data_IF_381157139322
#
_entry.id   IF_381157139322
#
_cell.length_a   1.000
_cell.length_b   1.000
_cell.length_c   1.000
_cell.angle_alpha   90.00
_cell.angle_beta   90.00
_cell.angle_gamma   90.00
#
_symmetry.space_group_name_H-M   'P 1'
#
loop_
_entity.id
_entity.type
_entity.pdbx_description
1 polymer ?
#
# COMPACT_ATOMS: atom_id res chain seq x y z
N UNK A 1 20.48 16.38 -27.53
CA UNK A 1 19.44 16.58 -27.04
C UNK A 1 19.44 15.95 -25.62
N UNK A 2 19.70 16.66 -24.05
CA UNK A 2 19.95 16.10 -23.08
C UNK A 2 18.70 15.22 -22.66
N UNK A 3 18.65 13.79 -22.77
CA UNK A 3 17.68 12.52 -22.30
C UNK A 3 17.98 13.59 -20.02
N UNK A 4 16.71 13.88 -19.92
CA UNK A 4 16.12 14.20 -18.75
C UNK A 4 16.02 12.96 -17.70
N UNK A 5 16.70 12.19 -16.88
CA UNK A 5 16.07 11.28 -16.02
C UNK A 5 15.00 11.39 -16.24
N UNK A 6 14.45 10.32 -16.23
CA UNK A 6 12.56 10.58 -15.69
C UNK A 6 12.47 10.67 -14.47
N UNK A 7 11.82 11.70 -13.96
CA UNK A 7 11.91 11.75 -12.29
C UNK A 7 11.39 10.48 -11.01
N UNK A 8 12.14 10.68 -10.35
CA UNK A 8 12.17 9.70 -9.20
C UNK A 8 10.50 9.38 -9.06
N UNK A 9 10.02 8.46 -8.70
CA UNK A 9 8.75 7.81 -8.19
C UNK A 9 9.03 7.51 -6.72
N UNK A 10 7.76 8.39 -6.04
CA UNK A 10 7.99 8.07 -4.15
C UNK A 10 6.47 7.25 -3.87
N UNK A 11 6.38 6.35 -2.79
CA UNK A 11 5.24 5.73 -2.53
C UNK A 11 5.39 5.34 -1.23
N UNK A 12 4.08 5.57 -0.87
CA UNK A 12 3.72 5.49 0.81
C UNK A 12 3.01 4.33 1.51
N UNK A 13 2.96 3.72 1.72
CA UNK A 13 2.10 2.56 2.50
C UNK A 13 2.16 3.35 3.97
N UNK A 14 0.70 2.96 4.38
CA UNK A 14 0.78 2.99 5.66
C UNK A 14 -0.59 2.11 6.29
N UNK A 15 -0.34 1.53 7.30
CA UNK A 15 -1.77 1.02 7.86
C UNK A 15 -2.43 2.22 8.90
N UNK A 16 -3.74 2.64 8.84
CA UNK A 16 -4.05 3.57 9.60
C UNK A 16 -4.94 3.05 10.57
N UNK A 17 -5.25 1.60 11.04
CA UNK A 17 -5.90 1.15 12.04
C UNK A 17 -7.09 2.17 12.13
N UNK A 18 -8.33 2.21 10.82
CA UNK A 18 -9.11 3.31 11.06
C UNK A 18 -10.53 2.97 12.60
N UNK A 19 -10.43 1.99 12.61
CA UNK A 19 -11.11 1.23 13.84
C UNK A 19 -10.93 1.76 15.43
N UNK A 20 -9.54 2.47 15.38
CA UNK A 20 -9.50 2.75 16.68
C UNK A 20 -9.29 4.61 16.41
N UNK A 21 -9.45 5.10 15.57
CA UNK A 21 -10.31 6.12 15.20
C UNK A 21 -9.11 7.35 15.04
N UNK A 22 -8.36 7.30 13.88
CA UNK A 22 -6.97 7.84 13.80
C UNK A 22 -6.57 9.21 14.14
N UNK A 23 -5.97 9.98 14.06
CA UNK A 23 -6.14 11.61 13.79
C UNK A 23 -5.52 11.78 12.59
N UNK A 24 -6.25 12.51 11.72
CA UNK A 24 -7.13 11.85 10.30
C UNK A 24 -5.46 13.23 9.96
N UNK A 25 -6.00 14.60 10.82
CA UNK A 25 -4.75 15.63 10.15
C UNK A 25 -3.54 15.66 10.75
N UNK A 26 -2.95 14.64 11.67
CA UNK A 26 -2.00 14.42 11.79
C UNK A 26 -0.97 13.64 11.15
N UNK A 27 -1.98 12.48 10.43
CA UNK A 27 -1.69 11.73 9.41
C UNK A 27 -1.61 12.41 7.96
N UNK A 28 -2.55 13.78 7.37
CA UNK A 28 -2.53 14.23 6.74
C UNK A 28 -0.96 15.31 6.74
N UNK A 29 -0.48 15.49 7.50
CA UNK A 29 0.58 17.02 7.96
C UNK A 29 1.77 15.52 7.46
N UNK A 30 2.37 14.40 7.92
CA UNK A 30 2.82 13.25 8.00
C UNK A 30 3.05 12.72 6.54
N UNK A 31 1.97 12.39 6.22
CA UNK A 31 1.91 12.63 4.62
C UNK A 31 2.83 13.54 3.24
N UNK A 32 1.87 14.54 3.95
CA UNK A 32 2.21 16.07 3.46
C UNK A 32 3.65 16.08 3.09
N UNK A 33 4.37 15.94 4.21
CA UNK A 33 6.21 15.92 4.32
C UNK A 33 6.88 15.19 3.59
N UNK A 34 6.16 13.95 3.68
CA UNK A 34 7.30 13.12 2.64
C UNK A 34 7.12 13.25 1.14
N UNK A 35 5.74 14.19 0.54
CA UNK A 35 5.07 14.34 -0.33
C UNK A 35 5.56 13.30 -1.60
N UNK A 36 4.83 11.93 -0.81
CA UNK A 36 4.90 10.68 -1.96
C UNK A 36 3.88 11.30 -3.16
N UNK A 37 3.97 10.52 -4.49
CA UNK A 37 3.34 10.19 -5.60
C UNK A 37 2.05 9.43 -5.61
N UNK A 38 2.00 8.28 -4.69
CA UNK A 38 1.53 7.33 -4.42
C UNK A 38 1.00 7.13 -2.98
N UNK A 39 0.22 7.07 -2.63
CA UNK A 39 -0.43 6.89 -0.79
C UNK A 39 -1.35 5.54 -0.73
N UNK A 40 -0.95 4.48 -0.45
CA UNK A 40 -1.63 3.26 -0.46
C UNK A 40 -1.70 2.99 1.43
N UNK A 41 -2.94 2.65 1.63
CA UNK A 41 -3.66 2.95 3.00
C UNK A 41 -4.68 1.74 3.26
N UNK A 42 -4.41 0.86 4.26
CA UNK A 42 -4.58 -0.38 4.56
C UNK A 42 -5.65 0.44 6.01
N UNK A 43 -6.51 -0.35 6.44
CA UNK A 43 -8.03 -0.25 7.69
C UNK A 43 -8.33 0.95 7.48
N UNK A 44 -8.72 1.82 6.28
CA UNK A 44 -8.78 3.06 6.36
C UNK A 44 -10.19 3.20 5.96
N UNK A 45 -11.50 3.80 6.93
CA UNK A 45 -12.79 3.80 6.66
C UNK A 45 -12.76 5.02 5.44
N UNK A 46 -14.06 5.32 4.39
CA UNK A 46 -14.52 6.08 3.82
C UNK A 46 -14.19 7.31 3.69
N UNK A 47 -14.46 8.16 4.81
CA UNK A 47 -15.08 8.81 5.41
C UNK A 47 -13.37 9.78 5.95
N UNK A 48 -12.21 8.80 5.77
CA UNK A 48 -11.10 9.42 6.68
C UNK A 48 -10.34 9.51 5.17
N UNK A 49 -10.63 8.59 4.49
CA UNK A 49 -10.07 8.48 2.95
C UNK A 49 -10.27 10.05 2.16
N UNK A 50 -11.59 10.13 2.51
CA UNK A 50 -12.11 11.64 1.56
C UNK A 50 -11.68 12.91 2.62
N UNK A 51 -11.22 12.77 4.20
CA UNK A 51 -11.04 13.67 4.32
C UNK A 51 -9.40 13.82 4.14
N UNK A 52 -8.32 12.57 4.09
CA UNK A 52 -6.93 12.78 3.34
C UNK A 52 -6.69 13.28 2.24
N UNK A 53 -7.93 13.15 1.69
CA UNK A 53 -7.63 13.40 -0.54
C UNK A 53 -8.10 14.60 0.05
N UNK A 54 -8.90 15.43 0.30
CA UNK A 54 -8.94 16.61 0.27
C UNK A 54 -7.98 17.47 0.93
N UNK A 55 -7.36 16.74 2.26
CA UNK A 55 -6.00 17.53 3.06
C UNK A 55 -5.06 17.90 2.05
N UNK A 56 -4.86 16.35 1.28
CA UNK A 56 -3.56 16.52 0.69
C UNK A 56 -3.66 16.66 -1.04
N UNK A 57 -5.11 16.80 -1.38
CA UNK A 57 -5.34 17.25 -2.38
C UNK A 57 -5.25 16.84 -3.66
N UNK A 58 -5.49 15.25 -3.11
CA UNK A 58 -5.40 14.23 -4.26
C UNK A 58 -6.75 13.46 -4.59
N UNK A 59 -6.08 12.91 -5.56
CA UNK A 59 -7.23 11.84 -6.31
C UNK A 59 -7.55 10.82 -5.64
N UNK A 60 -8.28 9.74 -5.30
CA UNK A 60 -8.30 8.42 -4.44
C UNK A 60 -9.51 7.68 -5.13
N UNK A 61 -9.06 6.11 -4.95
CA UNK A 61 -9.89 5.26 -4.82
C UNK A 61 -9.83 4.71 -3.54
N UNK A 62 -10.94 3.71 -3.07
CA UNK A 62 -11.12 3.14 -2.24
C UNK A 62 -11.78 1.94 -2.23
N UNK A 63 -11.37 0.96 -2.05
CA UNK A 63 -12.08 -0.47 -1.74
C UNK A 63 -13.07 -0.90 -0.14
N UNK A 64 -13.85 -1.45 -0.61
CA UNK A 64 -14.69 -1.73 1.00
C UNK A 64 -13.99 -3.47 1.01
N UNK A 65 -13.32 -3.34 2.15
CA UNK A 65 -12.70 -4.90 2.72
C UNK A 65 -14.00 -5.71 2.96
N UNK A 66 -14.47 -5.01 4.37
CA UNK A 66 -15.63 -5.48 5.25
C UNK A 66 -16.52 -4.73 5.69
N UNK A 67 -17.80 -4.84 5.49
CA UNK A 67 -18.97 -4.46 6.51
C UNK A 67 -19.18 -5.07 7.58
N UNK A 68 -19.79 -3.67 8.36
CA UNK A 68 -20.23 -4.51 9.92
C UNK A 68 -21.29 -4.95 9.84
N UNK A 69 -21.72 -5.78 10.74
CA UNK A 69 -22.87 -6.79 11.07
C UNK A 69 -24.18 -6.33 10.79
N UNK A 70 -24.48 -4.71 10.86
CA UNK A 70 -25.87 -4.04 10.71
C UNK A 70 -25.21 -2.67 10.18
N UNK A 71 -26.51 -2.71 8.76
CA UNK A 71 -26.25 -1.78 8.11
C UNK A 71 -26.76 -0.55 8.48
N UNK A 72 -27.30 -0.37 9.76
CA UNK A 72 -27.22 1.38 10.57
C UNK A 72 -25.83 1.94 10.73
N UNK A 73 -24.60 0.48 10.66
CA UNK A 73 -23.04 0.68 11.31
C UNK A 73 -22.65 1.11 10.46
N UNK A 74 -23.09 1.28 8.93
CA UNK A 74 -22.20 1.06 7.71
C UNK A 74 -21.32 1.89 7.58
N UNK A 75 -21.10 3.35 8.38
CA UNK A 75 -19.89 3.94 8.47
C UNK A 75 -18.74 3.53 9.05
N UNK A 76 -18.76 2.59 9.75
CA UNK A 76 -18.18 1.76 10.26
C UNK A 76 -17.12 0.52 9.87
N UNK A 77 -17.55 0.77 8.10
CA UNK A 77 -17.06 -0.12 6.88
C UNK A 77 -15.33 0.50 7.20
N UNK A 78 -14.67 -0.83 7.14
CA UNK A 78 -13.50 -1.07 6.79
C UNK A 78 -12.93 -0.94 5.34
N UNK A 79 -11.66 -0.59 5.04
CA UNK A 79 -11.61 -0.81 3.21
C UNK A 79 -9.91 -0.75 3.14
N UNK A 80 -9.54 -0.46 2.10
CA UNK A 80 -8.42 0.08 1.31
C UNK A 80 -8.55 1.36 0.72
N UNK A 81 -7.02 1.69 0.55
CA UNK A 81 -7.24 3.35 -0.69
C UNK A 81 -6.13 3.50 -1.00
N UNK A 82 -6.18 3.85 -2.41
CA UNK A 82 -5.12 4.46 -3.14
C UNK A 82 -5.43 5.94 -3.05
N UNK A 83 -4.23 6.74 -3.16
CA UNK A 83 -4.56 8.26 -3.63
C UNK A 83 -2.99 8.76 -4.10
N UNK A 84 -3.55 10.01 -4.67
CA UNK A 84 -2.34 10.23 -5.50
C UNK A 84 -2.71 11.88 -6.17
N UNK A 85 -1.39 12.49 -6.29
CA UNK A 85 -1.91 13.96 -7.11
C UNK A 85 -2.17 13.94 -8.49
N UNK A 86 -1.90 12.55 -9.07
CA UNK A 86 -1.41 12.61 -10.55
C UNK A 86 -2.72 12.17 -11.15
N UNK A 87 -2.96 11.06 -12.45
CA UNK A 87 -4.07 10.93 -13.26
C UNK A 87 -4.43 9.57 -12.43
N UNK A 88 -5.40 9.24 -12.14
CA UNK A 88 -6.23 7.87 -11.01
C UNK A 88 -6.69 7.26 -12.62
N UNK A 89 -6.47 6.28 -12.86
CA UNK A 89 -7.20 5.22 -13.92
C UNK A 89 -6.99 4.13 -13.98
N UNK A 90 -8.32 2.85 -14.28
CA UNK A 90 -8.17 1.85 -14.02
C UNK A 90 -8.04 1.47 -12.85
N UNK A 91 -8.99 1.97 -11.57
CA UNK A 91 -9.05 1.37 -10.75
C UNK A 91 -9.76 0.06 -10.27
N UNK A 92 -9.59 -0.92 -9.67
CA UNK A 92 -10.41 -2.07 -9.19
C UNK A 92 -9.88 -2.35 -8.00
N UNK A 93 -10.36 -4.18 -7.53
CA UNK A 93 -9.71 -5.00 -6.37
C UNK A 93 -10.38 -6.21 -6.93
N UNK A 94 -9.76 -7.23 -6.19
CA UNK A 94 -10.21 -8.40 -6.25
C UNK A 94 -10.11 -9.05 -4.92
N UNK A 95 -10.95 -10.21 -4.52
CA UNK A 95 -10.78 -10.69 -3.15
C UNK A 95 -9.94 -11.95 -3.42
N UNK A 96 -8.75 -11.89 -2.91
CA UNK A 96 -7.73 -12.88 -2.35
C UNK A 96 -8.02 -13.63 -1.61
N UNK A 97 -8.39 -13.66 -0.56
CA UNK A 97 -9.34 -14.60 0.48
C UNK A 97 -9.93 -15.84 -0.41
N UNK A 98 -10.04 -16.95 0.36
CA UNK A 98 -11.22 -17.80 0.34
C UNK A 98 -12.49 -17.21 0.62
N UNK A 99 -13.37 -17.89 -0.27
CA UNK A 99 -14.83 -17.21 -0.30
C UNK A 99 -14.97 -16.18 0.91
N UNK A 100 -15.33 -15.23 1.35
CA UNK A 100 -15.43 -14.68 2.76
C UNK A 100 -16.76 -13.61 2.66
N UNK A 101 -17.53 -14.16 3.71
CA UNK A 101 -19.12 -12.78 3.40
C UNK A 101 -18.05 -11.69 3.27
N UNK A 102 -18.91 -10.51 3.08
CA UNK A 102 -18.75 -9.45 2.64
C UNK A 102 -18.51 -8.61 4.50
N UNK A 103 -19.39 -9.45 5.64
CA UNK A 103 -18.94 -8.92 6.92
C UNK A 103 -17.92 -9.60 7.73
N UNK A 104 -17.02 -10.53 7.27
CA UNK A 104 -16.05 -11.23 7.63
C UNK A 104 -14.76 -10.34 7.56
N UNK A 105 -14.17 -10.14 8.65
CA UNK A 105 -13.02 -9.56 9.16
C UNK A 105 -11.80 -10.37 8.61
N UNK A 106 -11.89 -11.82 8.13
CA UNK A 106 -10.95 -12.37 7.28
C UNK A 106 -10.68 -11.58 5.90
N UNK A 107 -11.88 -11.58 5.60
CA UNK A 107 -11.74 -10.96 3.87
C UNK A 107 -10.61 -10.22 3.77
N UNK A 108 -9.63 -10.90 2.56
CA UNK A 108 -8.73 -9.88 1.88
C UNK A 108 -8.98 -9.55 0.83
N UNK A 109 -8.35 -8.89 -0.11
CA UNK A 109 -8.67 -7.67 -1.09
C UNK A 109 -7.18 -7.62 -1.65
N UNK A 110 -6.58 -7.39 -2.83
CA UNK A 110 -6.03 -7.16 -3.67
C UNK A 110 -6.80 -5.73 -4.40
N UNK A 111 -5.95 -4.39 -3.79
CA UNK A 111 -6.42 -3.15 -4.60
C UNK A 111 -5.81 -2.66 -5.56
N UNK A 112 -5.88 -2.37 -6.46
CA UNK A 112 -4.74 -1.65 -7.72
C UNK A 112 -5.65 -0.64 -8.29
N UNK A 113 -4.44 0.11 -8.55
CA UNK A 113 -4.73 1.44 -10.16
C UNK A 113 -3.39 2.01 -10.85
N UNK A 114 -4.23 1.94 -11.80
CA UNK A 114 -2.71 2.79 -12.79
C UNK A 114 -2.89 4.29 -12.22
N UNK A 115 -1.19 4.57 -12.21
CA UNK A 115 -1.33 6.24 -11.79
C UNK A 115 -0.67 6.61 -12.74
N UNK A 116 -0.67 7.44 -13.61
CA UNK A 116 0.07 8.20 -14.21
C UNK A 116 0.01 9.79 -14.11
N UNK A 117 1.40 10.16 -14.85
CA UNK A 117 2.28 11.59 -14.55
C UNK A 117 1.81 12.20 -15.86
N UNK A 118 2.00 13.40 -15.94
CA UNK A 118 1.91 14.12 -16.83
C UNK A 118 3.36 14.01 -17.96
N UNK A 119 4.33 14.13 -17.38
CA UNK A 119 5.29 13.57 -18.53
C UNK A 119 5.35 12.10 -18.94
N UNK A 120 4.22 11.44 -19.10
CA UNK A 120 3.53 10.00 -19.32
C UNK A 120 4.23 8.75 -19.23
N UNK A 121 4.89 9.11 -17.87
CA UNK A 121 5.38 7.79 -17.19
C UNK A 121 4.20 7.53 -16.45
N UNK A 122 4.36 6.12 -16.60
CA UNK A 122 2.93 5.65 -15.73
C UNK A 122 3.56 4.14 -14.43
N UNK A 123 2.78 3.96 -13.50
CA UNK A 123 3.06 2.29 -12.81
C UNK A 123 1.78 1.78 -12.58
N UNK A 124 1.80 0.73 -12.03
CA UNK A 124 0.51 0.08 -11.39
C UNK A 124 0.86 -0.52 -10.26
N UNK A 125 0.00 0.51 -9.29
CA UNK A 125 0.09 -0.21 -8.15
C UNK A 125 -0.56 -0.74 -7.20
N UNK A 126 -0.35 -1.90 -6.56
CA UNK A 126 -1.03 -3.25 -5.70
C UNK A 126 -1.43 -2.59 -4.85
N UNK A 127 -2.34 -2.72 -3.49
CA UNK A 127 -2.36 -2.05 -2.48
C UNK A 127 -2.85 -3.42 -1.34
N UNK A 128 -2.37 -4.28 -0.69
CA UNK A 128 -2.28 -5.42 0.27
C UNK A 128 -2.34 -5.15 1.17
N UNK A 129 -3.51 -5.68 1.80
CA UNK A 129 -3.18 -6.28 3.52
C UNK A 129 -3.46 -7.89 3.21
N UNK A 130 -2.85 -8.20 4.14
CA UNK A 130 -2.64 -9.94 3.75
C UNK A 130 -3.21 -10.16 5.22
N UNK A 131 -3.26 -11.71 5.67
CA UNK A 131 -3.81 -12.45 6.71
C UNK A 131 -3.02 -12.48 7.86
N UNK A 132 -3.10 -11.91 9.03
CA UNK A 132 -2.46 -11.69 10.30
C UNK A 132 -1.58 -12.49 10.74
N UNK A 133 -0.43 -12.40 11.03
CA UNK A 133 0.88 -13.76 11.05
C UNK A 133 0.09 -14.98 12.30
N UNK A 134 -0.86 -15.15 12.53
CA UNK A 134 -1.70 -16.58 12.69
C UNK A 134 -1.98 -17.14 12.09
N UNK A 135 -1.93 -16.55 10.93
CA UNK A 135 -2.79 -17.32 9.54
C UNK A 135 -1.45 -17.49 8.46
N UNK A 136 -0.31 -18.17 8.52
CA UNK A 136 0.35 -18.22 7.54
C UNK A 136 0.13 -18.94 6.17
N UNK A 137 -0.56 -19.89 5.72
CA UNK A 137 -0.94 -20.82 5.32
C UNK A 137 -2.39 -19.64 4.52
N UNK A 138 -3.14 -18.69 5.15
CA UNK A 138 -3.90 -18.10 4.42
C UNK A 138 -3.16 -16.83 3.81
N UNK A 139 -2.11 -17.16 4.72
CA UNK A 139 -1.71 -15.81 3.69
C UNK A 139 -0.47 -15.73 2.81
N UNK A 140 -0.05 -16.85 2.57
CA UNK A 140 0.64 -17.65 1.36
C UNK A 140 -0.22 -18.02 0.02
N UNK A 141 -1.10 -18.77 0.76
CA UNK A 141 -2.37 -18.66 -0.30
C UNK A 141 -2.92 -17.29 -0.94
N UNK A 142 -2.75 -16.19 -0.41
CA UNK A 142 -3.27 -14.38 -0.77
C UNK A 142 -2.52 -14.61 -1.46
N UNK A 143 -0.91 -14.53 -1.09
CA UNK A 143 0.05 -14.03 -2.04
C UNK A 143 0.13 -14.35 -3.30
N UNK A 144 -0.01 -15.73 -3.12
CA UNK A 144 0.18 -16.85 -4.70
C UNK A 144 -1.11 -15.64 -5.57
N UNK A 145 -2.36 -15.73 -5.03
CA UNK A 145 -3.53 -15.05 -6.04
C UNK A 145 -3.18 -13.55 -6.54
N UNK A 146 -2.34 -12.62 -5.71
CA UNK A 146 -1.94 -11.77 -6.07
C UNK A 146 -0.90 -11.78 -7.09
N UNK A 147 0.16 -12.30 -7.14
CA UNK A 147 0.95 -13.14 -7.90
C UNK A 147 0.04 -13.28 -9.30
N UNK A 148 -0.84 -13.97 -9.18
CA UNK A 148 -1.58 -14.65 -10.40
C UNK A 148 -2.22 -13.32 -11.14
N UNK A 149 -2.49 -12.28 -10.16
CA UNK A 149 -3.22 -11.28 -10.65
C UNK A 149 -3.09 -10.18 -11.54
N UNK A 150 -1.46 -10.20 -10.70
CA UNK A 150 -0.77 -9.23 -11.25
C UNK A 150 0.17 -9.89 -12.48
N UNK A 151 0.38 -11.11 -12.78
CA UNK A 151 0.82 -11.70 -13.77
C UNK A 151 -0.40 -11.51 -14.91
N UNK A 152 -1.65 -11.80 -14.99
CA UNK A 152 -2.79 -11.76 -15.81
C UNK A 152 -2.97 -10.10 -16.31
N UNK A 153 -2.65 -8.94 -15.34
CA UNK A 153 -2.83 -7.67 -16.15
C UNK A 153 -1.36 -7.40 -16.57
N UNK A 154 -0.43 -8.22 -16.18
CA UNK A 154 1.14 -7.70 -17.28
C UNK A 154 1.94 -6.90 -16.19
N UNK A 155 3.02 -6.87 -17.08
CA UNK A 155 4.07 -5.77 -16.43
C UNK A 155 4.39 -4.60 -17.08
N UNK A 156 3.56 -4.24 -17.94
CA UNK A 156 3.76 -3.04 -18.70
C UNK A 156 2.10 -2.26 -18.85
N UNK A 157 2.02 -0.99 -18.14
CA UNK A 157 3.00 -0.36 -17.12
C UNK A 157 3.83 -1.27 -15.85
N UNK A 158 5.05 -1.46 -15.18
CA UNK A 158 5.36 -1.75 -14.01
C UNK A 158 4.45 -1.70 -12.85
N UNK A 159 4.61 -3.12 -12.37
CA UNK A 159 3.69 -3.33 -10.77
C UNK A 159 4.59 -2.56 -9.98
N UNK A 160 4.33 -1.92 -9.18
CA UNK A 160 4.58 -1.86 -7.44
C UNK A 160 3.75 -2.86 -6.75
N UNK A 161 4.13 -3.58 -5.49
CA UNK A 161 3.40 -3.83 -4.46
C UNK A 161 3.69 -3.65 -3.43
N UNK A 162 2.96 -2.83 -2.41
CA UNK A 162 2.73 -2.01 -1.40
C UNK A 162 1.65 -2.59 -0.19
N UNK A 163 1.70 -2.45 0.95
CA UNK A 163 0.88 -2.65 1.81
C UNK A 163 1.70 -3.70 3.15
N UNK A 164 0.23 -4.21 3.84
CA UNK A 164 0.58 -4.52 5.16
C UNK A 164 0.55 -5.75 4.68
N UNK A 165 1.73 -6.77 5.12
CA UNK A 165 1.74 -8.44 4.51
C UNK A 165 1.79 -8.82 5.61
N UNK A 166 1.82 -8.20 7.40
CA UNK A 166 1.38 -9.19 8.35
C UNK A 166 2.72 -10.13 8.27
N UNK A 167 3.80 -10.80 7.85
CA UNK A 167 4.83 -11.41 7.22
C UNK A 167 6.03 -11.52 8.45
N UNK A 168 5.88 -10.81 9.70
CA UNK A 168 7.15 -10.19 10.51
C UNK A 168 8.06 -11.56 10.45
N UNK A 169 7.35 -13.22 10.77
CA UNK A 169 7.76 -14.31 11.02
C UNK A 169 8.41 -15.42 9.95
N UNK A 170 7.46 -14.60 8.38
CA UNK A 170 7.35 -15.40 7.54
C UNK A 170 8.00 -14.64 5.98
N UNK A 171 9.23 -14.15 6.26
CA UNK A 171 9.78 -13.59 5.01
C UNK A 171 9.38 -14.56 3.76
N UNK A 172 9.28 -15.85 3.83
CA UNK A 172 8.78 -16.11 1.91
C UNK A 172 7.67 -15.47 0.91
N UNK A 173 6.58 -14.71 2.29
CA UNK A 173 5.97 -13.87 1.48
C UNK A 173 6.28 -12.55 0.45
N UNK A 174 7.40 -12.22 0.90
CA UNK A 174 8.06 -11.51 -0.17
C UNK A 174 9.30 -12.30 -1.54
N UNK A 175 9.32 -13.12 -1.27
CA UNK A 175 9.51 -14.02 -2.16
C UNK A 175 8.33 -14.90 -3.41
N UNK A 176 7.14 -14.49 -3.14
CA UNK A 176 5.87 -15.19 -3.90
C UNK A 176 5.24 -14.09 -4.58
N UNK A 177 5.21 -12.89 -3.62
CA UNK A 177 5.41 -11.81 -4.18
C UNK A 177 5.64 -10.75 -5.54
N UNK A 178 5.39 -10.20 -6.68
CA UNK A 178 5.91 -9.97 -7.64
C UNK A 178 6.88 -8.54 -7.25
N UNK A 179 7.74 -8.30 -7.77
CA UNK A 179 9.02 -7.34 -7.45
C UNK A 179 10.05 -7.68 -7.17
N UNK A 180 10.80 -6.70 -6.08
CA UNK A 180 11.91 -6.84 -5.16
C UNK A 180 11.87 -5.97 -4.61
N UNK A 181 12.20 -6.36 -2.76
CA UNK A 181 12.33 -5.52 -1.70
C UNK A 181 14.11 -5.18 -2.10
N UNK A 182 14.22 -4.03 -2.56
CA UNK A 182 15.57 -3.46 -2.98
C UNK A 182 16.40 -3.22 -1.71
N UNK A 183 15.67 -2.62 -0.97
CA UNK A 183 16.15 -2.42 0.56
C UNK A 183 15.48 -2.42 1.63
N UNK A 184 15.79 -3.20 2.54
CA UNK A 184 14.89 -3.47 3.80
C UNK A 184 14.00 -2.49 4.10
N UNK A 185 12.98 -2.12 4.80
CA UNK A 185 12.81 -1.13 5.78
C UNK A 185 13.15 -1.19 6.99
N UNK A 186 13.36 -0.27 7.84
CA UNK A 186 13.02 -0.48 9.41
C UNK A 186 11.22 -1.53 9.74
N UNK A 187 11.63 -1.59 11.40
CA UNK A 187 10.74 -2.73 11.92
C UNK A 187 9.48 -0.82 11.76
N UNK A 188 7.73 -1.76 11.62
CA UNK A 188 6.94 -0.82 11.41
C UNK A 188 6.05 -1.04 12.57
N UNK A 189 6.24 -1.86 13.18
CA UNK A 189 4.71 -2.22 14.37
C UNK A 189 5.88 -3.00 15.50
N UNK A 190 4.98 -2.00 16.76
CA UNK A 190 3.95 -1.62 17.30
C UNK A 190 4.91 -0.01 16.81
N UNK A 191 4.04 0.92 16.24
CA UNK A 191 4.40 2.19 16.10
C UNK A 191 5.04 3.19 16.86
N UNK A 192 4.75 2.99 18.50
CA UNK A 192 5.39 3.29 19.82
C UNK A 192 7.02 2.93 19.90
N UNK A 193 7.25 1.71 19.44
CA UNK A 193 8.50 1.21 19.57
C UNK A 193 8.73 0.06 18.91
N UNK A 194 8.80 0.01 17.97
CA UNK A 194 8.54 -0.82 16.35
C UNK A 194 9.74 -1.85 16.17
N UNK A 195 9.50 -3.16 16.83
CA UNK A 195 9.94 -4.71 16.99
C UNK A 195 9.87 -5.44 16.08
N UNK A 196 8.73 -5.32 14.87
CA UNK A 196 8.12 -6.24 13.46
C UNK A 196 8.40 -5.13 12.30
N UNK A 197 8.68 -6.13 11.47
CA UNK A 197 8.81 -5.49 9.75
C UNK A 197 7.55 -6.02 9.26
N UNK A 198 6.08 -5.60 9.57
CA UNK A 198 5.08 -6.28 8.71
C UNK A 198 4.45 -5.18 7.52
N UNK A 199 5.15 -3.80 6.84
CA UNK A 199 4.50 -3.01 5.86
C UNK A 199 5.99 -3.03 4.92
N UNK A 200 5.36 -2.99 3.71
CA UNK A 200 6.63 -2.98 2.79
C UNK A 200 6.19 -3.07 1.55
N UNK A 201 7.14 -2.65 0.92
CA UNK A 201 6.97 -2.14 -1.15
C UNK A 201 8.16 -2.82 -2.36
N UNK A 202 7.73 -3.63 -2.56
CA UNK A 202 7.96 -4.65 -3.44
C UNK A 202 8.27 -3.67 -4.85
N UNK A 203 9.27 -3.53 -5.65
CA UNK A 203 9.35 -2.67 -6.77
C UNK A 203 9.99 -3.39 -7.94
N UNK A 204 9.06 -2.63 -9.34
CA UNK A 204 9.93 -3.58 -10.08
C UNK A 204 11.84 -4.21 -10.32
N UNK A 205 11.69 -4.89 -10.86
CA UNK A 205 13.46 -4.84 -10.67
C UNK A 205 14.18 -4.25 -11.35
N UNK A 206 13.53 -3.40 -12.61
CA UNK A 206 14.65 -1.87 -13.11
C UNK A 206 14.49 -0.97 -12.26
N UNK A 207 13.98 -0.55 -10.97
CA UNK A 207 14.04 0.36 -10.41
C UNK A 207 15.25 0.41 -9.60
N UNK A 208 15.52 1.79 -9.91
CA UNK A 208 17.43 1.82 -9.61
C UNK A 208 17.28 3.82 -8.22
N UNK A 209 18.56 4.03 -8.20
CA UNK A 209 18.50 4.79 -7.14
C UNK A 209 17.07 5.04 -5.73
N UNK A 210 17.24 4.00 -5.54
CA UNK A 210 15.91 3.27 -3.93
C UNK A 210 16.65 3.78 -3.24
N UNK A 211 15.90 4.47 -2.11
CA UNK A 211 15.79 5.13 -0.79
C UNK A 211 14.47 4.56 -0.23
N UNK A 212 14.48 4.19 1.11
CA UNK A 212 13.39 3.57 1.71
C UNK A 212 13.61 4.46 3.38
N UNK A 213 12.53 5.07 3.51
CA UNK A 213 11.89 6.11 4.81
C UNK A 213 11.19 5.16 5.84
N UNK A 214 10.99 5.40 7.14
CA UNK A 214 10.54 4.65 8.42
C UNK A 214 11.05 5.82 9.34
N UNK A 215 9.89 6.35 9.94
CA UNK A 215 10.05 7.37 11.28
C UNK A 215 10.90 6.19 12.29
N UNK A 216 11.56 7.00 13.42
CA UNK A 216 11.90 6.14 14.78
C UNK A 216 10.88 5.70 15.75
N UNK A 217 9.77 5.91 15.45
CA UNK A 217 7.99 5.42 16.08
C UNK A 217 8.43 6.96 17.33
N UNK A 218 7.35 6.55 18.33
CA UNK A 218 7.23 7.44 19.59
C UNK A 218 5.55 7.39 19.86
N UNK A 219 5.27 8.08 20.71
CA UNK A 219 3.83 8.18 21.20
C UNK A 219 2.71 8.97 20.39
N UNK A 220 3.73 10.24 19.37
CA UNK A 220 3.30 10.90 18.47
C UNK A 220 2.72 9.99 17.75
N UNK A 221 3.15 9.17 16.88
CA UNK A 221 2.88 8.21 15.90
C UNK A 221 1.80 7.01 16.27
N UNK A 222 1.70 6.38 17.47
CA UNK A 222 0.83 5.41 18.09
C UNK A 222 -0.61 6.39 18.50
N UNK A 223 -0.41 7.72 18.74
CA UNK A 223 -1.70 8.21 18.49
C UNK A 223 -2.31 8.70 16.99
N UNK A 224 -1.69 8.12 16.03
CA UNK A 224 -2.10 8.14 14.98
C UNK A 224 -2.73 6.60 14.15
N UNK A 225 -1.41 5.91 14.51
CA UNK A 225 -1.69 4.30 14.47
C UNK A 225 -0.73 3.65 14.97
N UNK A 226 -0.91 2.21 15.30
CA UNK A 226 -0.57 1.48 15.52
C UNK A 226 0.77 0.99 14.60
N UNK A 227 1.08 1.22 13.37
CA UNK A 227 1.75 1.16 11.90
C UNK A 227 2.28 2.80 12.26
N UNK A 228 3.97 2.77 11.70
CA UNK A 228 4.60 3.14 10.87
C UNK A 228 4.60 3.65 9.88
N UNK A 229 4.71 4.42 8.54
CA UNK A 229 4.63 4.65 7.23
C UNK A 229 5.88 4.01 6.84
N UNK A 230 5.93 3.27 5.35
CA UNK A 230 7.06 3.36 5.15
C UNK A 230 7.22 4.09 3.60
N UNK A 231 7.99 4.67 3.35
CA UNK A 231 8.28 5.89 2.29
C UNK A 231 9.58 5.30 1.20
N UNK A 232 9.34 4.73 -0.15
CA UNK A 232 9.99 4.47 -0.74
C UNK A 232 9.91 5.21 -2.18
N UNK A 233 11.11 5.89 -2.21
CA UNK A 233 12.25 6.34 -3.88
C UNK A 233 12.56 6.20 -4.50
N UNK A 234 12.48 6.07 -5.95
CA UNK A 234 12.76 5.20 -6.89
C UNK A 234 12.86 5.71 -8.09
N UNK A 235 13.84 5.66 -9.02
CA UNK A 235 13.40 5.98 -10.19
C UNK A 235 13.71 4.62 -11.56
N UNK A 236 12.74 4.26 -12.43
CA UNK A 236 12.77 3.71 -13.54
C UNK A 236 13.61 3.70 -14.36
N UNK A 237 14.39 2.86 -14.87
CA UNK A 237 14.62 2.91 -15.93
C UNK A 237 14.37 2.36 -16.99
N UNK A 238 14.78 3.19 -18.29
CA UNK A 238 13.98 2.66 -19.70
C UNK A 238 15.21 1.77 -20.13
N UNK A 239 15.59 1.10 -19.93
CA UNK A 239 16.29 -0.49 -19.99
C UNK A 239 15.46 -1.26 -19.61
N UNK A 240 14.98 -1.95 -20.58
CA UNK A 240 14.14 -3.27 -20.41
C UNK A 240 15.59 -4.48 -19.88
N UNK A 241 15.23 -5.13 -18.68
CA UNK A 241 16.36 -6.25 -18.81
C UNK A 241 16.53 -6.77 -19.81
N UNK A 242 17.73 -7.27 -20.55
CA UNK A 242 17.61 -7.90 -21.94
C UNK A 242 17.07 -9.38 -22.31
N UNK A 243 16.61 -8.99 -23.11
CA UNK A 243 15.72 -10.85 -23.25
C UNK A 243 17.70 -11.18 -23.83
#
# INVERSE_FOLDING_TARGET
MSSSSPAPWSVLTWNLHGSAGPDIEAAARSIRAQAPDIVVLQEVRKHHTEALARALTMRYSWALKHAPYTRVMWWRSEGMAILTPHLLDAVGHTEVSDDQPMRSWRRRLAQWALVGRADRSMVMIYNLHLSPHQDADSRRSEARRVAAIVEEIGDDPPPIVAGDFNDADDPSIIEVLPGVEHERPADTNPSESPSQLLDHVLLPANATDVSVTVPAGGPEWAAISDHLPVTVRFALSSARPGG
#
